data_IF_550940856852
#
_entry.id   IF_550940856852
#
_cell.length_a   1.000
_cell.length_b   1.000
_cell.length_c   1.000
_cell.angle_alpha   90.00
_cell.angle_beta   90.00
_cell.angle_gamma   90.00
#
_symmetry.space_group_name_H-M   'P 1'
#
loop_
_entity.id
_entity.type
_entity.pdbx_description
1 polymer ?
#
# COMPACT_ATOMS: atom_id res chain seq x y z
N UNK A 1 22.51 41.58 44.96
CA UNK A 1 21.32 41.14 44.34
C UNK A 1 21.20 41.13 42.55
N UNK A 2 20.92 43.04 42.90
CA UNK A 2 20.62 43.18 41.16
C UNK A 2 21.93 42.58 40.10
N UNK A 3 22.82 42.86 40.95
CA UNK A 3 24.23 42.68 39.61
C UNK A 3 24.31 41.25 39.49
N UNK A 4 23.75 40.43 40.01
CA UNK A 4 23.73 38.94 40.13
C UNK A 4 22.44 38.19 39.20
N UNK A 5 21.73 39.40 39.45
CA UNK A 5 20.71 39.15 38.04
C UNK A 5 20.90 39.58 36.49
N UNK A 6 21.44 40.60 36.86
CA UNK A 6 22.05 41.23 35.52
C UNK A 6 23.04 40.53 34.84
N UNK A 7 23.83 39.68 35.75
CA UNK A 7 24.92 38.39 35.29
C UNK A 7 24.23 37.36 34.64
N UNK A 8 23.52 36.76 35.11
CA UNK A 8 22.43 35.82 34.79
C UNK A 8 22.09 36.02 33.38
N UNK A 9 21.22 37.09 33.33
CA UNK A 9 20.33 37.78 31.81
C UNK A 9 21.35 37.98 31.04
N UNK A 10 22.67 38.40 31.07
CA UNK A 10 23.69 38.10 30.07
C UNK A 10 24.27 36.88 29.06
N UNK A 11 24.68 35.91 30.79
CA UNK A 11 24.47 34.71 30.39
C UNK A 11 23.68 33.65 29.52
N UNK A 12 22.41 33.89 29.78
CA UNK A 12 21.09 33.77 29.19
C UNK A 12 21.41 33.79 27.77
N UNK A 13 21.30 35.44 27.61
CA UNK A 13 21.38 36.08 26.24
C UNK A 13 22.20 35.21 25.44
N UNK A 14 23.93 35.18 25.39
CA UNK A 14 24.52 34.45 25.06
C UNK A 14 24.39 32.77 24.57
N UNK A 15 23.82 32.27 25.43
CA UNK A 15 23.23 30.88 25.19
C UNK A 15 22.23 30.71 24.55
N UNK A 16 21.33 31.74 24.54
CA UNK A 16 20.35 31.90 23.09
C UNK A 16 20.68 32.31 22.21
N UNK A 17 21.85 32.73 22.14
CA UNK A 17 22.27 33.27 20.71
C UNK A 17 23.45 32.01 19.89
N UNK A 18 23.92 31.25 21.17
CA UNK A 18 24.82 30.22 20.80
C UNK A 18 23.78 28.65 19.82
N UNK A 19 22.45 29.07 21.06
CA UNK A 19 21.39 28.14 20.14
C UNK A 19 21.08 28.33 19.31
N UNK A 20 20.45 29.66 18.95
CA UNK A 20 20.01 30.30 17.20
C UNK A 20 20.97 29.85 16.16
N UNK A 21 22.70 30.15 16.41
CA UNK A 21 23.20 29.64 15.46
C UNK A 21 23.39 28.01 15.31
N UNK A 22 23.41 26.96 16.18
CA UNK A 22 23.30 25.83 15.98
C UNK A 22 22.06 25.23 15.04
N UNK A 23 21.07 26.13 15.60
CA UNK A 23 19.71 25.25 14.68
C UNK A 23 20.17 25.81 13.71
N UNK A 24 20.84 27.01 13.02
CA UNK A 24 20.71 27.46 11.84
C UNK A 24 21.69 26.90 11.07
N UNK A 25 22.77 26.10 11.11
CA UNK A 25 23.90 25.53 11.05
C UNK A 25 23.53 23.76 10.88
N UNK A 26 22.44 23.59 12.08
CA UNK A 26 21.32 22.25 11.87
C UNK A 26 20.69 22.57 10.23
N UNK A 27 20.21 23.08 10.43
CA UNK A 27 19.20 23.53 9.39
C UNK A 27 19.70 23.75 7.91
N UNK A 28 20.67 24.20 7.85
CA UNK A 28 21.68 24.17 6.74
C UNK A 28 22.28 23.24 6.36
N UNK A 29 22.94 22.08 7.30
CA UNK A 29 23.04 20.81 6.84
C UNK A 29 22.14 20.19 6.47
N UNK A 30 20.92 19.75 7.01
CA UNK A 30 19.47 19.29 6.65
C UNK A 30 19.13 19.67 4.92
N UNK A 31 19.09 20.67 4.54
CA UNK A 31 18.54 21.61 3.56
C UNK A 31 19.93 20.98 2.70
N UNK A 32 21.30 20.96 2.67
CA UNK A 32 22.26 20.22 1.65
C UNK A 32 21.95 18.93 2.10
N UNK A 33 21.84 18.32 3.25
CA UNK A 33 21.97 16.70 2.63
C UNK A 33 20.26 16.28 1.89
N UNK A 34 19.32 17.11 2.08
CA UNK A 34 17.81 17.14 1.07
C UNK A 34 18.37 17.25 -0.02
N UNK A 35 19.02 18.61 -0.63
CA UNK A 35 19.19 18.64 -2.53
C UNK A 35 20.45 17.59 -2.35
N UNK A 36 21.16 16.73 -1.92
CA UNK A 36 21.92 15.79 -2.72
C UNK A 36 20.79 14.58 -3.07
N UNK A 37 20.43 14.18 -1.80
CA UNK A 37 19.33 12.91 -1.66
C UNK A 37 18.19 13.46 -3.30
N UNK A 38 18.00 14.40 -3.03
CA UNK A 38 16.82 14.70 -4.26
C UNK A 38 17.66 14.60 -5.66
N UNK A 39 19.24 14.89 -5.88
CA UNK A 39 20.07 14.71 -7.21
C UNK A 39 20.73 13.14 -6.71
N UNK A 40 20.34 12.31 -6.07
CA UNK A 40 20.46 10.94 -6.23
C UNK A 40 19.37 10.17 -6.98
N UNK A 41 18.33 10.59 -6.50
CA UNK A 41 17.09 10.06 -6.95
C UNK A 41 16.69 10.57 -8.04
N UNK A 42 16.79 11.88 -8.45
CA UNK A 42 16.60 11.76 -9.91
C UNK A 42 17.53 11.27 -10.69
N UNK A 43 18.87 10.82 -10.52
CA UNK A 43 20.18 9.71 -11.30
C UNK A 43 19.15 8.79 -11.67
N UNK A 44 19.54 8.47 -10.04
CA UNK A 44 18.60 6.61 -9.97
C UNK A 44 17.23 6.56 -11.04
N UNK A 45 16.55 7.63 -10.84
CA UNK A 45 15.10 7.71 -11.60
C UNK A 45 15.45 7.61 -13.41
N UNK A 46 16.65 8.04 -13.39
CA UNK A 46 16.85 8.43 -14.85
C UNK A 46 17.31 6.85 -15.36
N UNK A 47 18.26 6.15 -14.74
CA UNK A 47 18.82 4.92 -14.65
C UNK A 47 18.09 3.94 -15.01
N UNK A 48 16.98 4.21 -14.05
CA UNK A 48 15.96 3.19 -14.05
C UNK A 48 14.80 2.95 -15.13
N UNK A 49 14.89 4.82 -15.80
CA UNK A 49 14.00 4.67 -17.03
C UNK A 49 14.76 4.22 -18.01
N UNK A 50 15.74 4.66 -18.28
CA UNK A 50 16.97 3.49 -19.49
C UNK A 50 17.04 2.12 -19.06
N UNK A 51 17.09 1.42 -18.05
CA UNK A 51 16.98 0.34 -18.10
C UNK A 51 15.66 -0.32 -18.71
N UNK A 52 14.74 0.64 -18.05
CA UNK A 52 13.04 0.15 -18.42
C UNK A 52 12.79 0.23 -20.13
N UNK A 53 13.81 0.72 -20.92
CA UNK A 53 13.17 1.25 -22.18
C UNK A 53 13.91 -0.01 -23.27
N UNK A 54 14.66 -0.76 -22.74
CA UNK A 54 15.53 -1.70 -23.71
C UNK A 54 14.53 -2.73 -23.42
N UNK A 55 14.10 -3.11 -22.36
CA UNK A 55 13.48 -4.93 -22.27
C UNK A 55 11.91 -4.30 -22.63
N UNK A 56 11.24 -3.11 -22.97
CA UNK A 56 9.97 -3.06 -23.22
C UNK A 56 9.71 -2.71 -24.56
N UNK A 57 10.83 -1.93 -25.51
CA UNK A 57 10.94 -2.03 -26.50
C UNK A 57 11.05 -3.45 -27.33
N UNK A 58 11.61 -4.26 -26.68
CA UNK A 58 11.88 -6.11 -26.89
C UNK A 58 10.14 -7.01 -26.56
N UNK A 59 9.45 -6.56 -25.64
CA UNK A 59 8.53 -6.95 -25.24
C UNK A 59 7.27 -6.34 -26.18
N UNK A 60 7.58 -5.27 -26.57
CA UNK A 60 6.48 -4.42 -27.70
C UNK A 60 6.53 -5.02 -28.96
N UNK A 61 7.79 -5.01 -29.08
CA UNK A 61 8.11 -6.31 -30.85
C UNK A 61 7.66 -7.57 -30.84
N UNK A 62 7.77 -8.24 -29.62
CA UNK A 62 7.15 -9.51 -29.79
C UNK A 62 6.07 -9.78 -28.95
N UNK A 63 5.06 -8.64 -28.77
CA UNK A 63 3.64 -9.09 -28.75
C UNK A 63 3.04 -9.16 -30.31
N UNK A 64 2.32 -10.00 -30.34
CA UNK A 64 1.61 -10.02 -32.04
C UNK A 64 0.45 -8.73 -31.52
N UNK A 65 0.05 -8.02 -32.47
CA UNK A 65 -1.09 -7.30 -32.38
C UNK A 65 -2.31 -8.24 -32.82
N UNK A 66 -3.03 -8.77 -31.42
CA UNK A 66 -4.11 -9.83 -31.91
C UNK A 66 -4.89 -8.68 -31.89
N UNK A 67 -5.59 -9.07 -33.41
CA UNK A 67 -6.83 -8.36 -34.06
C UNK A 67 -8.20 -8.52 -32.85
N UNK A 68 -8.77 -7.74 -32.98
CA UNK A 68 -10.18 -7.85 -32.28
C UNK A 68 -10.90 -8.88 -32.52
N UNK A 69 -11.32 -9.31 -31.32
CA UNK A 69 -11.87 -10.30 -30.79
C UNK A 69 -12.92 -10.61 -31.74
N UNK A 70 -13.38 -11.45 -32.35
CA UNK A 70 -14.78 -11.66 -32.92
C UNK A 70 -15.74 -12.21 -31.37
N UNK A 71 -16.85 -11.22 -31.42
CA UNK A 71 -17.78 -10.91 -30.45
C UNK A 71 -18.06 -12.83 -30.90
N UNK A 72 -18.34 -12.96 -28.96
CA UNK A 72 -18.44 -14.59 -28.29
C UNK A 72 -19.99 -14.59 -29.46
N UNK A 73 -20.42 -15.59 -30.18
CA UNK A 73 -21.83 -16.24 -30.63
C UNK A 73 -22.96 -15.95 -29.41
N UNK A 74 -23.89 -15.41 -29.68
CA UNK A 74 -24.94 -16.04 -28.73
C UNK A 74 -25.23 -17.14 -28.34
N UNK A 75 -25.67 -17.32 -26.44
CA UNK A 75 -25.82 -18.07 -26.24
C UNK A 75 -26.52 -19.45 -26.52
N UNK A 76 -27.07 -20.36 -27.11
CA UNK A 76 -28.58 -21.06 -27.43
C UNK A 76 -29.36 -20.85 -26.70
N UNK A 77 -30.82 -20.55 -26.57
CA UNK A 77 -31.93 -20.20 -25.89
C UNK A 77 -31.85 -21.64 -25.03
N UNK A 78 -31.85 -21.55 -23.88
CA UNK A 78 -32.20 -22.33 -22.91
C UNK A 78 -33.34 -22.97 -22.48
N UNK A 79 -33.59 -24.53 -23.51
CA UNK A 79 -34.91 -24.63 -22.60
C UNK A 79 -35.29 -24.51 -21.43
N UNK A 80 -36.20 -24.21 -20.98
CA UNK A 80 -37.33 -24.17 -19.31
C UNK A 80 -36.98 -25.69 -18.77
N UNK A 81 -36.46 -25.94 -17.74
CA UNK A 81 -36.02 -27.03 -17.17
C UNK A 81 -37.40 -26.75 -16.08
N UNK A 82 -38.62 -28.19 -16.16
CA UNK A 82 -39.30 -28.07 -15.47
C UNK A 82 -39.44 -28.74 -14.67
N UNK A 83 -39.15 -28.12 -13.17
CA UNK A 83 -38.93 -28.64 -12.02
C UNK A 83 -40.02 -29.45 -11.51
N UNK A 84 -39.83 -31.02 -11.78
CA UNK A 84 -39.83 -32.16 -11.24
C UNK A 84 -39.79 -32.08 -9.82
N UNK A 85 -40.98 -31.83 -8.74
CA UNK A 85 -41.60 -31.62 -7.44
C UNK A 85 -41.27 -33.54 -7.51
N UNK A 86 -39.86 -33.91 -6.55
CA UNK A 86 -40.28 -35.45 -6.08
C UNK A 86 -39.62 -35.10 -4.79
N UNK A 87 -40.98 -35.27 -3.83
CA UNK A 87 -41.01 -35.44 -2.16
C UNK A 87 -40.45 -36.49 -2.46
N UNK A 88 -39.16 -36.78 -1.60
CA UNK A 88 -38.32 -37.95 -1.48
C UNK A 88 -37.51 -37.95 0.05
N UNK A 89 -38.52 -38.44 0.57
CA UNK A 89 -37.64 -38.53 2.36
C UNK A 89 -36.87 -39.21 2.52
N UNK A 90 -35.31 -39.28 3.02
CA UNK A 90 -34.42 -40.20 4.05
C UNK A 90 -33.17 -38.99 3.73
N UNK A 91 -32.75 -38.75 4.67
CA UNK A 91 -31.80 -39.53 5.44
C UNK A 91 -30.43 -39.58 5.71
N UNK A 92 -29.86 -38.73 6.62
CA UNK A 92 -28.54 -38.28 6.51
C UNK A 92 -27.93 -37.61 7.75
N UNK A 93 -27.85 -37.93 9.00
CA UNK A 93 -26.77 -37.64 9.91
C UNK A 93 -26.52 -35.84 10.27
N UNK A 94 -27.21 -35.12 10.93
CA UNK A 94 -26.98 -34.02 11.99
C UNK A 94 -25.75 -34.36 12.98
N UNK A 95 -24.52 -34.44 11.75
CA UNK A 95 -23.37 -34.03 12.98
C UNK A 95 -23.58 -32.49 13.30
N UNK A 96 -23.76 -32.70 14.44
CA UNK A 96 -24.05 -31.53 14.98
C UNK A 96 -22.54 -30.36 14.95
N UNK A 97 -23.06 -29.51 13.93
CA UNK A 97 -22.05 -28.54 13.11
C UNK A 97 -21.33 -27.33 14.72
N UNK A 98 -19.91 -27.66 14.92
CA UNK A 98 -19.75 -26.74 15.68
C UNK A 98 -20.49 -25.14 16.00
N UNK A 99 -20.36 -24.46 16.96
CA UNK A 99 -21.28 -23.22 16.91
C UNK A 99 -20.28 -22.16 15.97
N UNK A 100 -20.65 -21.45 15.05
CA UNK A 100 -19.61 -20.76 14.01
C UNK A 100 -19.42 -20.11 14.75
N UNK A 101 -17.99 -19.79 14.40
CA UNK A 101 -17.18 -18.94 14.87
C UNK A 101 -17.34 -17.12 15.05
N UNK A 102 -17.35 -16.89 15.80
CA UNK A 102 -17.48 -14.96 15.43
C UNK A 102 -16.80 -14.51 14.30
N UNK A 103 -17.24 -13.87 13.77
CA UNK A 103 -16.58 -13.22 12.15
C UNK A 103 -14.97 -12.60 12.70
N UNK A 104 -14.15 -12.66 12.76
CA UNK A 104 -12.63 -12.12 12.66
C UNK A 104 -12.71 -10.54 12.08
N UNK A 105 -12.72 -9.56 13.31
CA UNK A 105 -12.55 -8.17 13.12
C UNK A 105 -10.94 -7.80 13.08
N UNK A 106 -11.11 -7.02 11.86
CA UNK A 106 -9.54 -6.20 11.97
C UNK A 106 -9.39 -4.87 13.84
N UNK A 107 -8.29 -4.47 13.50
CA UNK A 107 -8.68 -3.58 14.32
C UNK A 107 -9.30 -2.10 14.30
N UNK A 108 -9.72 -2.03 12.67
CA UNK A 108 -10.32 -0.84 11.88
C UNK A 108 -11.85 -1.16 12.06
N UNK A 109 -12.44 -2.60 12.64
CA UNK A 109 -13.60 -3.03 12.54
C UNK A 109 -13.82 -3.33 11.48
N UNK A 110 -13.48 -4.05 10.15
CA UNK A 110 -13.89 -4.48 9.02
C UNK A 110 -13.69 -6.14 9.62
N UNK A 111 -14.49 -7.07 8.81
CA UNK A 111 -14.67 -8.60 8.81
C UNK A 111 -13.78 -9.37 7.95
N UNK A 112 -13.27 -10.32 8.24
CA UNK A 112 -11.71 -10.72 7.54
C UNK A 112 -12.46 -12.79 7.63
N UNK A 113 -11.86 -12.68 5.89
CA UNK A 113 -12.64 -14.53 5.69
C UNK A 113 -11.21 -15.00 5.63
N UNK A 114 -11.04 -16.19 6.36
CA UNK A 114 -9.81 -16.31 6.21
C UNK A 114 -9.93 -17.98 4.93
N UNK A 115 -8.94 -18.05 3.54
CA UNK A 115 -9.28 -18.74 3.12
C UNK A 115 -9.26 -19.88 3.66
N UNK A 116 -9.71 -20.93 2.90
CA UNK A 116 -9.46 -22.39 3.05
C UNK A 116 -8.02 -23.06 3.77
N UNK A 117 -7.02 -22.55 2.86
CA UNK A 117 -6.07 -22.72 2.62
C UNK A 117 -4.95 -22.55 3.79
N UNK A 118 -5.66 -21.71 5.00
CA UNK A 118 -5.22 -21.19 6.45
C UNK A 118 -6.73 -21.17 7.35
N UNK A 119 -7.35 -21.85 6.97
CA UNK A 119 -8.20 -22.67 8.15
C UNK A 119 -7.82 -23.85 8.77
#
# INVERSE_FOLDING_TARGET
MKELKASNALLNKKLAEERRVERERLKKEREKEKERRAKEHAQKKQQKEKEKKAPNLQKTAKQPKKGKRAASNKPAPKNKRVKKCSNGASGGNSEESPPALPPKITSRGRNITIPKKFR
#
